data_IF_285528062080
#
_entry.id   IF_285528062080
#
_cell.length_a   1.000
_cell.length_b   1.000
_cell.length_c   1.000
_cell.angle_alpha   90.00
_cell.angle_beta   90.00
_cell.angle_gamma   90.00
#
_symmetry.space_group_name_H-M   'P 1'
#
loop_
_entity.id
_entity.type
_entity.pdbx_description
1 polymer ?
#
# COMPACT_ATOMS: atom_id res chain seq x y z
N UNK A 1 9.70 -7.72 -23.04
CA UNK A 1 8.56 -8.34 -22.12
C UNK A 1 9.57 -8.12 -21.14
N UNK A 2 10.73 -8.22 -20.76
CA UNK A 2 11.48 -8.16 -19.45
C UNK A 2 11.21 -6.43 -18.24
N UNK A 3 11.22 -5.14 -19.32
CA UNK A 3 10.89 -3.88 -18.46
C UNK A 3 9.47 -3.53 -18.46
N UNK A 4 8.82 -4.36 -18.75
CA UNK A 4 7.29 -4.36 -18.27
C UNK A 4 6.99 -4.50 -17.18
N UNK A 5 7.77 -6.03 -16.46
CA UNK A 5 7.88 -6.82 -15.37
C UNK A 5 8.52 -5.88 -14.19
N UNK A 6 9.62 -5.72 -14.61
CA UNK A 6 10.36 -5.28 -13.68
C UNK A 6 9.47 -3.60 -13.05
N UNK A 7 8.92 -2.73 -14.45
CA UNK A 7 8.29 -1.50 -13.35
C UNK A 7 7.19 -2.07 -12.77
N UNK A 8 6.59 -3.45 -12.64
CA UNK A 8 4.92 -3.71 -12.30
C UNK A 8 5.59 -4.10 -11.01
N UNK A 9 6.89 -4.89 -10.59
CA UNK A 9 6.96 -5.63 -9.44
C UNK A 9 7.80 -4.07 -8.86
N UNK A 10 8.85 -3.15 -8.94
CA UNK A 10 8.92 -1.86 -8.66
C UNK A 10 7.94 -1.34 -8.25
N UNK A 11 6.36 -1.37 -8.33
CA UNK A 11 4.81 -0.53 -8.41
C UNK A 11 4.59 -1.06 -7.02
N UNK A 12 5.15 -2.36 -6.71
CA UNK A 12 4.29 -3.68 -6.07
C UNK A 12 4.89 -3.16 -4.65
N UNK A 13 6.30 -3.03 -4.78
CA UNK A 13 6.74 -2.88 -3.11
C UNK A 13 7.06 -1.83 -3.04
N UNK A 14 6.71 -0.75 -3.87
CA UNK A 14 6.21 0.98 -3.48
C UNK A 14 5.33 0.79 -2.88
N UNK A 15 4.22 0.57 -3.02
CA UNK A 15 2.70 0.49 -2.97
C UNK A 15 3.15 -0.25 -1.13
N UNK A 16 4.03 -1.29 -1.14
CA UNK A 16 4.00 -1.79 -0.06
C UNK A 16 4.66 -1.09 1.18
N UNK A 17 6.34 -0.65 0.75
CA UNK A 17 6.88 0.30 1.23
C UNK A 17 6.07 1.71 1.81
N UNK A 18 5.12 1.85 1.09
CA UNK A 18 4.83 3.75 1.29
C UNK A 18 3.46 3.28 2.58
N UNK A 19 2.69 2.38 1.89
CA UNK A 19 1.53 1.89 3.64
C UNK A 19 2.06 1.40 4.68
N UNK A 20 3.45 0.52 4.23
CA UNK A 20 4.26 0.22 5.67
C UNK A 20 4.80 1.27 6.60
N UNK A 21 5.16 2.31 6.15
CA UNK A 21 5.72 3.58 6.27
C UNK A 21 4.77 4.67 6.91
N UNK A 22 3.87 4.67 6.08
CA UNK A 22 2.20 5.29 6.55
C UNK A 22 1.76 4.86 7.83
N UNK A 23 1.74 3.42 7.76
CA UNK A 23 0.85 2.56 9.44
C UNK A 23 1.86 2.60 10.27
N UNK A 24 3.44 2.80 10.36
CA UNK A 24 4.46 2.63 11.40
C UNK A 24 4.47 4.16 11.52
N UNK A 25 4.10 5.25 11.00
CA UNK A 25 4.04 6.63 11.03
C UNK A 25 3.08 7.26 11.69
N UNK A 26 1.44 6.27 11.32
CA UNK A 26 0.21 6.93 12.43
C UNK A 26 0.39 6.32 13.77
N UNK A 27 1.20 5.11 13.59
CA UNK A 27 0.93 4.55 15.21
C UNK A 27 2.10 5.22 16.05
N UNK A 28 3.49 5.36 15.48
CA UNK A 28 4.09 6.30 16.25
C UNK A 28 3.52 7.84 16.84
N UNK A 29 2.86 8.24 15.88
CA UNK A 29 2.04 9.68 16.29
C UNK A 29 1.13 9.15 17.38
N UNK A 30 0.21 8.02 17.45
CA UNK A 30 -0.79 7.89 18.20
C UNK A 30 0.50 7.23 19.85
N UNK A 31 1.03 6.85 19.91
CA UNK A 31 1.85 6.03 21.15
C UNK A 31 2.44 6.97 21.52
N UNK A 32 3.10 8.37 21.04
CA UNK A 32 3.74 9.78 21.39
C UNK A 32 2.47 10.51 22.00
N UNK A 33 0.82 10.18 21.62
CA UNK A 33 0.17 11.20 22.18
C UNK A 33 -0.83 10.68 23.14
N UNK A 34 -0.50 8.63 23.56
CA UNK A 34 -0.94 7.89 24.27
C UNK A 34 0.24 8.44 25.28
N UNK A 35 1.66 8.73 24.94
CA UNK A 35 2.73 8.76 26.25
C UNK A 35 2.24 10.11 26.73
N UNK A 36 2.31 11.32 25.83
CA UNK A 36 1.75 12.38 26.13
C UNK A 36 1.05 12.66 27.39
N UNK A 37 -0.59 11.96 27.04
CA UNK A 37 -1.73 11.86 27.72
C UNK A 37 -1.91 10.97 28.88
N UNK A 38 -1.36 10.13 29.15
CA UNK A 38 -1.39 9.04 30.07
C UNK A 38 -0.05 8.31 30.80
N UNK A 39 1.24 8.99 30.32
CA UNK A 39 2.54 9.05 30.89
C UNK A 39 2.79 7.07 30.40
N UNK A 40 1.98 6.38 29.87
CA UNK A 40 2.22 5.45 29.54
C UNK A 40 2.58 5.03 27.62
N UNK A 41 3.76 4.14 27.13
CA UNK A 41 3.96 3.48 26.27
C UNK A 41 3.42 2.54 25.90
N UNK A 42 1.96 3.06 24.71
CA UNK A 42 0.78 2.59 24.33
C UNK A 42 1.16 1.45 23.49
N UNK A 43 2.30 1.12 22.40
CA UNK A 43 3.24 0.51 21.60
C UNK A 43 3.85 -0.67 22.24
N UNK A 44 2.77 -1.96 22.02
CA UNK A 44 2.92 -3.30 22.20
C UNK A 44 3.36 -3.71 20.98
N UNK A 45 4.31 -4.82 20.66
CA UNK A 45 4.88 -5.95 19.77
C UNK A 45 3.63 -5.99 18.79
N UNK A 46 2.69 -6.61 19.62
CA UNK A 46 1.00 -7.10 18.94
C UNK A 46 0.69 -6.44 17.80
N UNK A 47 0.52 -4.83 17.98
CA UNK A 47 0.33 -3.56 17.33
C UNK A 47 1.13 -3.58 16.31
N UNK A 48 2.55 -3.49 16.19
CA UNK A 48 3.54 -3.25 15.11
C UNK A 48 3.46 -4.62 14.17
N UNK A 49 3.15 -5.41 14.73
CA UNK A 49 2.59 -6.88 13.96
C UNK A 49 1.81 -6.91 13.46
N UNK A 50 0.30 -6.21 13.80
CA UNK A 50 -0.98 -5.94 13.24
C UNK A 50 -0.53 -4.43 12.28
N UNK A 51 0.15 -3.46 12.59
CA UNK A 51 0.20 -2.73 11.28
C UNK A 51 1.23 -3.07 10.13
N UNK A 52 2.14 -3.71 10.49
CA UNK A 52 2.66 -4.74 9.14
C UNK A 52 1.80 -5.53 8.82
N UNK A 53 1.40 -6.64 8.89
CA UNK A 53 0.07 -7.12 8.19
C UNK A 53 -1.32 -6.33 7.34
N UNK A 54 -1.56 -5.09 8.39
CA UNK A 54 -2.16 -4.24 7.37
C UNK A 54 -1.95 -3.24 6.51
N UNK A 55 -0.80 -2.97 6.25
CA UNK A 55 -0.19 -2.24 5.91
C UNK A 55 0.43 -3.02 4.39
N UNK A 56 0.22 -4.47 4.52
CA UNK A 56 0.89 -5.52 3.70
C UNK A 56 -0.57 -5.72 2.87
N UNK A 57 -1.26 -5.56 4.14
CA UNK A 57 -2.61 -6.37 2.80
C UNK A 57 -3.35 -5.30 2.19
N UNK A 58 -3.03 -3.37 2.34
CA UNK A 58 -3.45 -2.38 2.17
C UNK A 58 -2.74 -1.95 0.65
N UNK A 59 -1.81 -2.87 0.97
CA UNK A 59 -0.42 -2.30 -0.66
C UNK A 59 -0.95 -3.17 -1.39
N UNK A 60 -1.32 -4.70 -1.12
CA UNK A 60 -1.27 -5.58 -2.19
C UNK A 60 -3.05 -5.59 -2.35
N UNK A 61 -4.17 -4.87 -2.23
CA UNK A 61 -4.74 -4.24 -2.61
C UNK A 61 -4.85 -2.59 -3.56
N UNK A 62 -4.16 -2.06 -3.19
CA UNK A 62 -3.59 -0.66 -3.90
C UNK A 62 -3.17 -0.80 -4.99
N UNK A 63 -1.95 -2.43 -5.46
CA UNK A 63 -1.21 -2.98 -6.15
C UNK A 63 -2.21 -3.40 -7.78
N UNK A 64 -3.09 -4.51 -6.71
CA UNK A 64 -4.17 -5.08 -7.74
C UNK A 64 -5.28 -4.06 -8.22
N UNK A 65 -5.83 -2.55 -7.57
CA UNK A 65 -6.61 -1.46 -7.94
C UNK A 65 -5.82 -1.08 -9.36
N UNK A 66 -4.58 -0.55 -9.14
CA UNK A 66 -3.77 -0.23 -10.28
C UNK A 66 -3.71 -1.36 -11.24
N UNK A 67 -3.70 -2.30 -10.92
CA UNK A 67 -3.30 -3.24 -12.22
C UNK A 67 -4.54 -3.17 -12.95
N UNK A 68 -5.96 -3.42 -12.52
CA UNK A 68 -7.58 -3.54 -12.72
C UNK A 68 -7.30 -2.17 -13.74
N UNK A 69 -7.52 -1.20 -13.01
CA UNK A 69 -7.06 -0.05 -13.74
C UNK A 69 -6.83 0.12 -15.10
N UNK A 70 -5.53 -0.37 -15.61
CA UNK A 70 -4.70 -0.34 -16.51
C UNK A 70 -5.17 -1.61 -17.38
N UNK A 71 -6.07 -2.58 -16.71
CA UNK A 71 -6.42 -3.41 -18.06
C UNK A 71 -7.84 -3.23 -18.12
N UNK A 72 -8.73 -2.34 -18.01
CA UNK A 72 -9.53 -1.33 -18.28
C UNK A 72 -9.79 -0.44 -18.88
N UNK A 73 -8.22 0.22 -18.86
CA UNK A 73 -7.92 1.44 -20.03
C UNK A 73 -7.66 0.65 -21.50
N UNK A 74 -7.11 -0.35 -21.04
CA UNK A 74 -6.67 -1.08 -22.65
C UNK A 74 -8.13 -1.34 -23.11
N UNK A 75 -9.21 -2.31 -22.74
CA UNK A 75 -10.26 -2.60 -23.13
C UNK A 75 -11.08 -1.12 -23.53
N UNK A 76 -11.14 -0.23 -23.08
CA UNK A 76 -11.67 1.19 -23.38
C UNK A 76 -11.05 1.66 -24.73
N UNK A 77 -9.68 1.20 -24.90
CA UNK A 77 -8.80 2.08 -26.09
C UNK A 77 -9.53 0.66 -27.53
N UNK A 78 -10.66 1.34 -28.31
CA UNK A 78 -10.96 0.67 -29.54
C UNK A 78 -11.93 -0.23 -29.49
N UNK A 79 -12.89 -0.15 -29.97
CA UNK A 79 -13.53 -0.77 -31.43
C UNK A 79 -12.97 -0.80 -32.28
N UNK A 80 -12.55 -1.21 -33.12
CA UNK A 80 -11.73 -1.00 -34.88
C UNK A 80 -12.93 -0.19 -35.08
N UNK A 81 -12.76 1.01 -35.52
CA UNK A 81 -13.53 1.28 -36.55
C UNK A 81 -13.05 0.96 -37.80
N UNK A 82 -13.19 0.00 -38.44
CA UNK A 82 -13.24 -0.64 -40.07
C UNK A 82 -13.37 0.48 -40.71
N UNK A 83 -12.17 0.94 -41.95
CA UNK A 83 -12.86 1.35 -43.29
C UNK A 83 -13.94 1.04 -43.69
#
# INVERSE_FOLDING_TARGET
MRGKFTSAVCLFVYCLIFFWVLGFGYRLIIGSLSYLLTDEWAITKAELVRVFYLGGMTGCIAWLGILIFKILDKFKKKPPSGS
#
